data_IF_871196113154
#
_entry.id   IF_871196113154
#
_cell.length_a   1.000
_cell.length_b   1.000
_cell.length_c   1.000
_cell.angle_alpha   90.00
_cell.angle_beta   90.00
_cell.angle_gamma   90.00
#
_symmetry.space_group_name_H-M   'P 1'
#
loop_
_entity.id
_entity.type
_entity.pdbx_description
1 polymer ?
#
# COMPACT_ATOMS: atom_id res chain seq x y z
N UNK A 1 -23.93 -5.56 14.62
CA UNK A 1 -24.56 -6.93 14.09
C UNK A 1 -24.87 -6.63 13.44
N UNK A 2 -24.27 -6.92 11.80
CA UNK A 2 -24.70 -6.50 10.48
C UNK A 2 -25.10 -7.64 10.20
N UNK A 3 -26.71 -7.97 9.87
CA UNK A 3 -27.29 -8.58 8.96
C UNK A 3 -27.78 -10.48 9.84
N UNK A 4 -29.68 -9.67 10.21
CA UNK A 4 -30.12 -11.00 10.29
C UNK A 4 -30.69 -11.53 9.44
N UNK A 5 -31.38 -12.94 9.14
CA UNK A 5 -31.49 -13.49 7.63
C UNK A 5 -33.29 -12.52 6.98
N UNK A 6 -32.48 -12.70 5.63
CA UNK A 6 -33.54 -11.59 4.95
C UNK A 6 -32.64 -10.40 4.73
N UNK A 7 -31.19 -10.06 4.70
CA UNK A 7 -30.82 -8.85 4.43
C UNK A 7 -30.38 -8.82 2.89
N UNK A 8 -30.31 -8.27 2.12
CA UNK A 8 -30.12 -8.09 0.59
C UNK A 8 -28.70 -7.50 0.74
N UNK A 9 -28.15 -8.44 -0.23
CA UNK A 9 -26.44 -8.13 -0.77
C UNK A 9 -26.58 -6.73 -1.70
N UNK A 10 -25.95 -5.86 -1.99
CA UNK A 10 -24.62 -5.26 -0.71
C UNK A 10 -25.45 -4.94 0.50
N UNK A 11 -25.10 -5.73 1.87
CA UNK A 11 -25.94 -4.68 2.55
C UNK A 11 -25.13 -3.49 2.87
N UNK A 12 -26.24 -2.39 3.22
CA UNK A 12 -26.20 -1.11 3.41
C UNK A 12 -25.10 0.17 4.12
N UNK A 13 -23.76 0.54 3.67
CA UNK A 13 -22.97 0.91 3.76
C UNK A 13 -22.99 1.50 5.43
N UNK A 14 -22.48 1.11 5.61
CA UNK A 14 -22.22 0.75 7.21
C UNK A 14 -20.96 2.19 7.55
N UNK A 15 -21.27 3.69 8.17
CA UNK A 15 -20.82 4.30 8.69
C UNK A 15 -20.27 3.99 9.88
N UNK A 16 -18.60 3.87 9.41
CA UNK A 16 -18.01 3.58 10.46
C UNK A 16 -17.05 4.84 11.44
N UNK A 17 -17.03 6.15 10.82
CA UNK A 17 -17.42 7.33 11.53
C UNK A 17 -17.93 7.51 12.50
N UNK A 18 -19.10 6.72 13.11
CA UNK A 18 -19.88 7.01 14.18
C UNK A 18 -19.20 6.25 15.20
N UNK A 19 -18.45 5.03 14.82
CA UNK A 19 -17.75 4.07 16.01
C UNK A 19 -16.62 4.79 16.24
N UNK A 20 -15.76 5.57 15.72
CA UNK A 20 -14.98 6.64 15.94
C UNK A 20 -14.90 7.92 16.69
N UNK A 21 -16.81 8.64 16.58
CA UNK A 21 -16.80 9.43 16.97
C UNK A 21 -16.70 9.52 18.29
N UNK A 22 -15.94 10.47 18.65
CA UNK A 22 -15.36 10.53 20.50
C UNK A 22 -14.24 10.06 20.57
N UNK A 23 -13.02 9.22 19.74
CA UNK A 23 -11.49 9.08 20.54
C UNK A 23 -11.13 10.38 20.15
N UNK A 24 -10.41 10.81 21.47
CA UNK A 24 -9.75 11.97 21.54
C UNK A 24 -8.65 11.63 21.58
N UNK A 25 -8.29 10.55 21.52
CA UNK A 25 -6.47 10.31 20.83
C UNK A 25 -6.74 8.95 20.15
N UNK A 26 -6.20 9.09 18.76
CA UNK A 26 -6.78 8.07 17.83
C UNK A 26 -5.27 6.88 17.95
N UNK A 27 -4.01 8.01 18.73
CA UNK A 27 -2.75 6.69 18.92
C UNK A 27 -3.26 5.26 19.89
N UNK A 28 -2.97 4.40 19.06
CA UNK A 28 -3.29 3.20 19.67
C UNK A 28 -3.53 2.08 18.63
N UNK A 29 -3.11 0.47 19.61
CA UNK A 29 -3.58 -0.23 18.89
C UNK A 29 -5.30 -0.58 18.51
N UNK A 30 -5.48 -0.33 16.88
CA UNK A 30 -6.40 -0.52 16.40
C UNK A 30 -6.73 -2.51 15.92
N UNK A 31 -8.07 -3.01 15.85
CA UNK A 31 -8.16 -3.72 15.79
C UNK A 31 -9.57 -3.94 14.91
N UNK A 32 -9.09 -4.32 13.70
CA UNK A 32 -10.40 -4.89 12.83
C UNK A 32 -11.11 -6.12 12.96
N UNK A 33 -12.01 -6.64 13.70
CA UNK A 33 -12.48 -7.46 13.75
C UNK A 33 -13.70 -7.83 12.62
N UNK A 34 -13.70 -8.62 11.59
CA UNK A 34 -14.54 -9.17 11.10
C UNK A 34 -15.24 -10.30 11.29
N UNK A 35 -16.16 -10.69 11.77
CA UNK A 35 -17.29 -11.88 12.53
C UNK A 35 -18.45 -11.69 10.97
N UNK A 36 -18.05 -13.05 10.44
CA UNK A 36 -19.27 -13.77 9.77
C UNK A 36 -20.41 -13.99 10.91
N UNK A 37 -21.43 -14.07 10.86
CA UNK A 37 -22.33 -14.02 11.85
C UNK A 37 -23.24 -14.86 11.41
N UNK A 38 -23.06 -15.66 10.16
CA UNK A 38 -24.41 -16.51 9.04
C UNK A 38 -23.54 -17.69 9.28
N UNK A 39 -24.76 -18.73 9.26
CA UNK A 39 -24.15 -20.22 8.87
C UNK A 39 -24.57 -20.26 7.26
N UNK A 40 -24.11 -19.93 6.68
CA UNK A 40 -24.42 -20.89 5.14
C UNK A 40 -24.08 -19.62 3.46
N UNK A 41 -23.13 -19.13 3.84
CA UNK A 41 -22.67 -17.79 2.99
C UNK A 41 -21.39 -17.90 3.15
N UNK A 42 -20.61 -18.41 2.10
CA UNK A 42 -19.31 -17.92 1.92
C UNK A 42 -18.79 -16.71 1.36
N UNK A 43 -18.23 -15.80 2.39
CA UNK A 43 -18.20 -14.44 1.90
C UNK A 43 -15.80 -14.53 2.16
N UNK A 44 -15.76 -14.38 0.75
CA UNK A 44 -14.21 -13.75 0.52
C UNK A 44 -13.97 -12.30 0.03
N UNK A 45 -13.54 -12.03 1.65
CA UNK A 45 -12.60 -10.49 1.39
C UNK A 45 -10.86 -10.81 0.75
N UNK A 46 -11.43 -10.79 -0.49
CA UNK A 46 -10.00 -10.62 -1.19
C UNK A 46 -9.21 -9.84 -1.20
N UNK A 47 -9.55 -8.21 -0.12
CA UNK A 47 -8.06 -7.24 0.35
C UNK A 47 -9.35 -6.42 0.90
N UNK A 48 -8.42 -6.43 2.47
CA UNK A 48 -8.90 -4.78 2.88
C UNK A 48 -8.03 -4.05 3.44
N UNK A 49 -7.54 -2.77 2.87
CA UNK A 49 -6.46 -2.01 3.13
C UNK A 49 -7.27 -0.88 4.75
N UNK A 50 -6.39 -1.60 5.54
CA UNK A 50 -6.43 -0.23 6.56
C UNK A 50 -5.45 0.55 6.58
N UNK A 51 -5.03 1.62 6.16
CA UNK A 51 -4.61 2.69 6.69
C UNK A 51 -4.43 3.64 7.32
N UNK A 52 -3.40 4.05 8.40
CA UNK A 52 -3.52 4.95 9.06
C UNK A 52 -2.64 5.64 9.50
N UNK A 53 -3.19 7.16 9.36
CA UNK A 53 -2.19 8.74 8.81
C UNK A 53 -1.19 9.09 9.92
N UNK A 54 -0.27 10.03 9.60
CA UNK A 54 0.90 10.81 9.73
C UNK A 54 0.74 11.87 8.96
N UNK A 55 1.55 12.89 9.15
CA UNK A 55 1.92 13.86 8.23
C UNK A 55 2.55 13.98 7.39
N UNK A 56 3.21 12.67 7.44
CA UNK A 56 4.44 12.61 6.34
C UNK A 56 4.29 12.29 5.13
N UNK A 57 4.89 12.38 3.99
CA UNK A 57 4.76 11.39 2.52
C UNK A 57 5.14 10.00 2.73
N UNK A 58 4.04 9.15 3.15
CA UNK A 58 3.68 7.80 3.29
C UNK A 58 2.62 7.34 2.60
N UNK A 59 2.65 5.69 2.17
CA UNK A 59 1.46 5.50 0.93
C UNK A 59 0.45 5.67 1.48
N UNK A 60 -0.39 7.06 1.50
CA UNK A 60 -1.39 7.28 2.02
C UNK A 60 -2.40 7.44 0.83
N UNK A 61 -3.32 6.68 0.94
CA UNK A 61 -4.44 7.00 -0.27
C UNK A 61 -5.17 7.85 0.56
N UNK A 62 -5.19 9.35 -0.31
CA UNK A 62 -5.18 10.28 0.19
C UNK A 62 -6.10 10.59 -1.13
N UNK A 63 -7.52 10.39 -1.39
CA UNK A 63 -8.19 10.65 -3.09
C UNK A 63 -8.77 11.76 -2.77
N UNK A 64 -8.98 12.72 -1.56
CA UNK A 64 -9.31 13.76 -1.80
C UNK A 64 -8.38 15.19 -1.33
N UNK A 65 -7.20 15.15 -1.41
CA UNK A 65 -6.03 15.95 -1.04
C UNK A 65 -6.35 16.38 0.52
N UNK A 66 -7.04 15.66 1.59
CA UNK A 66 -7.06 16.96 2.49
C UNK A 66 -5.86 16.31 4.31
N UNK A 67 -4.91 15.51 3.24
CA UNK A 67 -3.96 15.17 3.99
C UNK A 67 -4.27 14.03 5.04
N UNK A 68 -4.78 13.35 5.16
CA UNK A 68 -5.54 12.06 5.63
C UNK A 68 -6.03 11.18 4.61
N UNK A 69 -5.50 9.71 5.39
CA UNK A 69 -5.62 8.37 4.48
C UNK A 69 -7.40 8.49 4.73
N UNK A 70 -7.88 8.23 2.93
CA UNK A 70 -9.30 7.61 3.09
C UNK A 70 -9.49 6.10 3.15
N UNK A 71 -10.73 5.80 3.27
CA UNK A 71 -11.10 4.25 2.89
C UNK A 71 -10.94 3.56 1.41
N UNK A 72 -10.26 2.99 1.34
CA UNK A 72 -10.52 2.48 -0.52
C UNK A 72 -10.63 0.61 0.19
N UNK A 73 -11.75 0.45 -0.73
CA UNK A 73 -11.86 -1.05 -1.10
C UNK A 73 -12.20 -1.30 -2.88
N UNK A 74 -11.60 -2.19 -3.17
CA UNK A 74 -11.11 -2.82 -4.65
C UNK A 74 -11.84 -4.13 -4.55
N UNK A 75 -12.99 -3.89 -5.23
CA UNK A 75 -14.11 -4.96 -6.04
C UNK A 75 -14.16 -5.59 -7.42
N UNK A 76 -13.78 -6.71 -8.04
CA UNK A 76 -14.22 -7.32 -9.09
C UNK A 76 -15.42 -7.20 -9.46
N UNK A 77 -15.70 -6.46 -10.13
CA UNK A 77 -17.13 -5.94 -10.85
C UNK A 77 -17.59 -6.90 -12.14
N UNK A 78 -16.16 -7.19 -12.96
CA UNK A 78 -16.40 -7.68 -14.20
C UNK A 78 -16.50 -9.16 -14.18
N UNK A 79 -16.10 -10.04 -12.61
CA UNK A 79 -16.46 -11.89 -12.89
C UNK A 79 -15.10 -12.11 -13.26
N UNK A 80 -14.58 -12.90 -12.97
CA UNK A 80 -13.62 -13.65 -13.50
C UNK A 80 -12.38 -13.23 -12.80
N UNK A 81 -10.90 -14.09 -13.21
CA UNK A 81 -9.89 -13.57 -12.59
C UNK A 81 -9.14 -12.05 -13.43
N UNK A 82 -10.10 -11.57 -14.08
CA UNK A 82 -9.42 -10.72 -15.26
C UNK A 82 -10.30 -9.71 -15.67
N UNK A 83 -11.71 -9.87 -14.35
CA UNK A 83 -12.88 -8.66 -14.83
C UNK A 83 -12.13 -7.65 -14.09
N UNK A 84 -12.99 -6.46 -14.27
CA UNK A 84 -12.57 -4.94 -14.28
C UNK A 84 -12.99 -4.67 -12.74
N UNK A 85 -12.43 -4.06 -12.80
CA UNK A 85 -12.12 -3.59 -10.91
C UNK A 85 -12.76 -2.07 -10.67
N UNK A 86 -14.05 -2.06 -9.61
CA UNK A 86 -14.56 -0.88 -9.05
C UNK A 86 -13.72 -0.66 -7.73
N UNK A 87 -12.96 1.23 -7.52
CA UNK A 87 -12.60 1.63 -6.28
C UNK A 87 -13.67 2.11 -5.63
N UNK A 88 -13.87 1.94 -4.33
CA UNK A 88 -15.22 2.42 -3.74
C UNK A 88 -14.07 3.44 -2.39
N UNK A 89 -13.83 4.38 -2.56
CA UNK A 89 -13.59 5.19 -1.51
C UNK A 89 -14.64 5.51 -0.84
N UNK A 90 -14.28 6.06 0.27
CA UNK A 90 -15.05 6.45 1.28
C UNK A 90 -13.88 8.03 2.28
N UNK A 91 -13.98 9.00 2.25
CA UNK A 91 -13.63 10.27 2.40
C UNK A 91 -13.00 10.16 3.62
N UNK A 92 -11.93 10.07 4.72
CA UNK A 92 -12.11 10.66 5.92
C UNK A 92 -12.09 12.27 6.34
N UNK A 93 -12.21 12.63 7.34
CA UNK A 93 -12.83 13.73 7.94
C UNK A 93 -13.87 14.81 7.09
N UNK A 94 -14.02 15.07 5.86
CA UNK A 94 -15.07 15.46 5.53
C UNK A 94 -16.37 15.18 4.85
N UNK A 95 -16.25 13.59 5.11
CA UNK A 95 -17.62 12.51 4.53
C UNK A 95 -17.22 12.99 2.89
N UNK A 96 -17.99 12.15 2.34
CA UNK A 96 -18.21 12.16 0.91
C UNK A 96 -17.78 10.91 0.40
N UNK A 97 -17.38 10.83 -0.54
CA UNK A 97 -16.58 9.68 -1.25
C UNK A 97 -17.01 9.42 -2.85
N UNK A 98 -15.67 8.50 -3.81
CA UNK A 98 -15.97 8.13 -4.88
C UNK A 98 -15.82 6.67 -5.18
N UNK A 99 -16.45 6.61 -6.61
CA UNK A 99 -16.22 5.51 -6.82
C UNK A 99 -15.46 5.47 -8.40
N UNK A 100 -14.42 4.93 -8.68
CA UNK A 100 -13.80 4.68 -9.47
C UNK A 100 -13.98 3.15 -10.50
N UNK A 101 -13.77 3.33 -11.51
CA UNK A 101 -13.86 1.76 -12.68
C UNK A 101 -12.25 1.77 -13.25
N UNK A 102 -11.40 1.28 -12.97
CA UNK A 102 -10.10 1.27 -13.39
C UNK A 102 -9.32 0.24 -13.34
N UNK A 103 -9.22 -0.52 -13.94
CA UNK A 103 -7.91 -1.92 -13.84
C UNK A 103 -8.58 -2.88 -13.51
N UNK A 104 -8.12 -3.75 -13.38
CA UNK A 104 -8.55 -5.83 -13.47
C UNK A 104 -8.37 -6.58 -12.54
N UNK A 105 -8.54 -7.57 -12.04
CA UNK A 105 -8.71 -8.22 -10.57
C UNK A 105 -7.48 -8.90 -10.86
N UNK A 106 -6.80 -8.91 -11.87
CA UNK A 106 -5.14 -9.42 -11.88
C UNK A 106 -3.99 -8.46 -11.62
N UNK A 107 -4.62 -7.44 -11.49
CA UNK A 107 -3.44 -5.97 -11.76
C UNK A 107 -3.07 -5.81 -10.16
N UNK A 108 -1.65 -5.19 -9.94
CA UNK A 108 -1.71 -5.30 -8.50
C UNK A 108 -1.95 -3.69 -8.06
N UNK A 109 -2.37 -3.78 -7.11
CA UNK A 109 -2.95 -1.75 -7.00
C UNK A 109 -2.13 -1.04 -5.92
N UNK A 110 -2.07 0.11 -6.40
CA UNK A 110 -1.22 1.08 -6.32
C UNK A 110 -1.20 2.47 -6.39
N UNK A 111 -2.39 2.67 -5.76
CA UNK A 111 -2.27 4.16 -5.91
C UNK A 111 -1.23 5.14 -4.96
N UNK A 112 -0.69 5.82 -5.32
CA UNK A 112 -0.43 6.95 -5.12
C UNK A 112 -0.30 8.39 -5.84
N UNK A 113 0.44 9.37 -4.98
CA UNK A 113 0.67 10.91 -5.78
C UNK A 113 1.53 10.56 -7.28
N UNK A 114 0.86 10.40 -8.50
CA UNK A 114 1.97 10.17 -9.72
C UNK A 114 2.05 11.75 -10.05
N UNK A 115 1.23 12.91 -9.84
CA UNK A 115 1.20 14.28 -10.49
C UNK A 115 1.72 14.97 -10.15
N UNK A 116 1.56 15.24 -8.65
CA UNK A 116 2.55 16.13 -7.50
C UNK A 116 1.17 16.73 -7.33
N UNK A 117 -0.35 16.83 -7.15
CA UNK A 117 -1.56 17.74 -6.51
C UNK A 117 -1.69 17.47 -5.18
N UNK A 118 -1.15 16.86 -4.63
CA UNK A 118 -1.41 16.01 -3.06
C UNK A 118 -3.12 14.89 -3.28
N UNK A 119 -3.18 14.34 -4.06
CA UNK A 119 -3.94 13.64 -4.43
C UNK A 119 -3.73 11.83 -4.70
N UNK A 120 -4.07 10.83 -4.18
CA UNK A 120 -3.59 9.40 -4.65
C UNK A 120 -4.32 9.81 -6.02
N UNK A 121 -3.64 9.15 -7.39
CA UNK A 121 -4.27 8.68 -8.27
C UNK A 121 -4.61 7.55 -8.20
N UNK A 122 -5.71 7.14 -9.02
CA UNK A 122 -5.98 5.56 -9.09
C UNK A 122 -5.04 4.58 -9.93
N UNK A 123 -4.66 3.84 -9.71
CA UNK A 123 -3.09 3.26 -10.49
C UNK A 123 -2.84 1.90 -9.96
N UNK A 124 -2.76 0.95 -11.50
CA UNK A 124 -2.54 -0.03 -10.92
C UNK A 124 -0.85 -0.76 -11.81
N UNK A 125 -0.39 -2.04 -11.12
CA UNK A 125 0.31 -2.93 -11.73
C UNK A 125 -0.02 -3.48 -12.50
N UNK A 126 0.05 -3.81 -14.05
CA UNK A 126 -0.10 -5.14 -14.89
C UNK A 126 1.07 -5.77 -15.19
N UNK A 127 1.21 -7.47 -14.24
CA UNK A 127 2.77 -7.73 -15.27
C UNK A 127 2.47 -8.21 -16.05
N UNK A 128 3.54 -9.03 -16.97
CA UNK A 128 3.52 -9.17 -18.74
C UNK A 128 4.98 -9.33 -18.37
N UNK A 129 5.43 -10.90 -18.72
CA UNK A 129 6.63 -11.40 -19.22
C UNK A 129 7.79 -10.78 -19.93
N UNK A 130 7.32 -9.57 -20.87
CA UNK A 130 8.20 -8.80 -21.36
C UNK A 130 8.48 -7.65 -21.03
N UNK A 131 6.86 -7.13 -20.76
CA UNK A 131 6.96 -5.49 -20.31
C UNK A 131 5.77 -5.51 -19.50
N UNK A 132 5.76 -5.12 -18.05
CA UNK A 132 4.93 -4.59 -17.15
C UNK A 132 4.85 -3.14 -17.65
N UNK A 133 3.58 -2.58 -17.17
CA UNK A 133 2.86 -1.80 -16.98
C UNK A 133 2.57 -0.96 -16.02
N UNK A 134 2.58 0.20 -15.43
CA UNK A 134 1.86 1.03 -14.13
C UNK A 134 0.32 1.47 -15.56
N UNK A 135 -0.58 1.35 -14.71
CA UNK A 135 -1.61 2.49 -15.59
C UNK A 135 -1.79 2.91 -14.32
N UNK A 136 -1.99 4.79 -14.60
CA UNK A 136 -2.42 5.56 -13.80
C UNK A 136 -3.67 6.57 -14.91
N UNK A 137 -4.70 6.57 -13.69
CA UNK A 137 -5.34 7.70 -14.01
C UNK A 137 -5.42 8.91 -12.84
N UNK A 138 -4.90 10.03 -13.51
CA UNK A 138 -4.18 10.85 -12.80
C UNK A 138 -5.29 11.93 -12.00
N UNK A 139 -5.25 11.89 -11.16
CA UNK A 139 -6.61 12.94 -10.07
C UNK A 139 -6.64 14.27 -10.34
N UNK A 140 -5.39 14.70 -10.79
CA UNK A 140 -5.67 16.66 -11.06
C UNK A 140 -6.32 16.65 -12.43
N UNK A 141 -6.26 15.97 -13.41
CA UNK A 141 -6.54 16.32 -14.99
C UNK A 141 -7.50 14.74 -15.56
N UNK A 142 -7.54 13.97 -14.58
CA UNK A 142 -8.87 12.72 -15.05
C UNK A 142 -7.79 12.22 -16.21
N UNK A 143 -6.81 12.42 -16.81
CA UNK A 143 -5.88 11.71 -17.68
C UNK A 143 -5.34 10.51 -17.63
N UNK A 144 -5.46 9.48 -18.45
CA UNK A 144 -5.01 8.45 -17.94
C UNK A 144 -3.16 8.58 -18.63
N UNK A 145 -1.99 7.43 -17.96
CA UNK A 145 -0.38 7.57 -18.37
C UNK A 145 -0.47 5.94 -18.42
N UNK A 146 0.41 5.99 -18.91
CA UNK A 146 0.70 4.71 -19.15
C UNK A 146 2.91 4.60 -18.99
N UNK A 147 3.03 3.74 -17.97
CA UNK A 147 4.44 3.98 -17.80
C UNK A 147 4.81 2.51 -17.99
N UNK A 148 5.97 1.82 -18.91
CA UNK A 148 6.32 0.69 -19.15
C UNK A 148 7.98 0.71 -18.26
N UNK A 149 7.13 -0.14 -17.35
CA UNK A 149 8.19 -0.57 -16.26
C UNK A 149 7.92 -1.89 -15.40
N UNK A 150 9.20 -2.52 -15.21
CA UNK A 150 9.16 -4.08 -14.62
C UNK A 150 8.56 -5.19 -15.61
N UNK A 151 8.63 -6.10 -15.07
CA UNK A 151 8.39 -7.68 -15.79
C UNK A 151 7.78 -8.73 -14.20
N UNK A 152 7.16 -9.91 -15.33
CA UNK A 152 6.28 -10.35 -14.11
C UNK A 152 7.25 -11.17 -13.42
N UNK A 153 6.72 -11.38 -12.11
CA UNK A 153 7.49 -11.83 -10.99
C UNK A 153 8.37 -10.38 -10.29
N UNK A 154 8.32 -9.12 -10.42
CA UNK A 154 8.81 -8.40 -9.76
C UNK A 154 7.56 -7.61 -8.71
N UNK A 155 7.60 -6.85 -7.66
CA UNK A 155 6.86 -6.62 -6.38
C UNK A 155 6.84 -5.28 -7.13
N UNK A 156 5.84 -5.03 -7.43
CA UNK A 156 5.27 -3.23 -7.19
C UNK A 156 5.03 -2.68 -6.45
N UNK A 157 4.95 -3.21 -4.98
CA UNK A 157 4.70 -2.13 -3.79
C UNK A 157 5.69 -1.50 -3.15
N UNK A 158 6.81 -0.89 -3.68
CA UNK A 158 7.76 -0.26 -3.68
C UNK A 158 7.95 1.16 -4.45
N UNK A 159 6.62 1.48 -5.11
CA UNK A 159 6.44 2.79 -5.44
C UNK A 159 6.73 3.63 -4.15
N UNK A 160 7.06 5.16 -4.34
CA UNK A 160 6.99 6.43 -3.86
C UNK A 160 8.23 7.52 -4.44
N UNK A 161 8.23 8.64 -3.74
CA UNK A 161 8.88 9.63 -4.22
C UNK A 161 10.62 9.19 -3.28
N UNK A 162 11.28 9.27 -4.15
CA UNK A 162 12.38 8.61 -4.47
C UNK A 162 13.46 9.90 -4.44
N UNK A 163 13.06 10.91 -5.41
CA UNK A 163 13.95 12.04 -5.73
C UNK A 163 14.03 13.32 -4.61
N UNK A 164 12.25 13.10 -4.05
CA UNK A 164 12.27 14.21 -3.38
C UNK A 164 11.45 15.07 -4.40
N UNK A 165 10.69 14.84 -5.33
CA UNK A 165 10.00 16.11 -6.49
C UNK A 165 8.36 15.85 -5.82
N UNK A 166 7.85 15.66 -4.74
CA UNK A 166 6.92 14.95 -4.79
C UNK A 166 5.63 14.65 -5.30
N UNK A 167 6.21 13.52 -5.98
CA UNK A 167 5.51 12.83 -6.88
C UNK A 167 6.06 11.39 -6.87
N UNK A 168 5.02 10.50 -6.86
CA UNK A 168 5.58 8.87 -6.96
C UNK A 168 6.08 8.89 -8.09
N UNK A 169 7.07 7.81 -8.10
CA UNK A 169 8.39 7.12 -8.86
C UNK A 169 7.63 5.78 -8.75
N UNK A 170 7.64 5.42 -10.25
CA UNK A 170 7.57 4.01 -10.80
C UNK A 170 8.30 2.87 -10.45
N UNK A 171 8.26 2.40 -9.22
CA UNK A 171 9.28 1.52 -8.94
C UNK A 171 9.18 -0.02 -8.96
N UNK A 172 9.78 -0.82 -8.67
CA UNK A 172 9.89 -2.42 -8.63
C UNK A 172 10.56 -2.93 -7.91
N UNK A 173 10.53 -3.46 -7.02
CA UNK A 173 11.67 -4.68 -6.32
C UNK A 173 11.73 -6.14 -7.23
N UNK A 174 12.84 -6.41 -7.57
CA UNK A 174 13.22 -7.76 -8.19
C UNK A 174 13.99 -8.78 -7.14
N UNK A 175 13.50 -9.99 -6.86
CA UNK A 175 14.02 -11.01 -5.81
C UNK A 175 15.32 -11.48 -6.42
N UNK A 176 16.57 -11.97 -6.01
CA UNK A 176 17.18 -12.46 -6.67
C UNK A 176 17.01 -13.58 -7.16
N UNK A 177 17.75 -14.70 -8.19
CA UNK A 177 17.04 -15.93 -8.83
C UNK A 177 16.71 -16.93 -7.70
N UNK A 178 17.66 -17.07 -6.78
CA UNK A 178 17.13 -17.81 -5.75
C UNK A 178 17.13 -17.04 -4.03
N UNK A 179 16.66 -18.52 -3.08
CA UNK A 179 16.45 -17.55 -2.09
C UNK A 179 17.92 -17.48 -1.73
N UNK A 180 17.83 -15.76 -0.86
CA UNK A 180 19.33 -15.63 -0.21
C UNK A 180 19.80 -14.83 -1.10
N UNK A 181 19.87 -14.74 -2.14
CA UNK A 181 20.36 -13.79 -3.63
C UNK A 181 20.11 -12.26 -3.77
N UNK A 182 20.81 -11.73 -3.86
CA UNK A 182 20.80 -10.42 -4.09
C UNK A 182 19.71 -9.77 -4.50
N UNK A 183 18.55 -8.79 -4.16
CA UNK A 183 17.69 -8.68 -5.12
C UNK A 183 17.77 -7.20 -5.31
N UNK A 184 17.27 -6.02 -5.98
CA UNK A 184 17.50 -5.00 -6.56
C UNK A 184 16.12 -4.14 -6.56
N UNK A 185 16.55 -3.03 -6.47
CA UNK A 185 15.32 -2.11 -6.66
C UNK A 185 15.42 -1.43 -7.76
N UNK A 186 14.54 -1.48 -8.94
CA UNK A 186 14.62 -0.41 -9.72
C UNK A 186 13.61 0.35 -10.08
N UNK A 187 14.18 1.81 -10.06
CA UNK A 187 13.27 2.90 -9.70
C UNK A 187 13.32 3.84 -11.08
N UNK A 188 11.95 4.13 -11.45
CA UNK A 188 11.97 5.04 -12.74
C UNK A 188 11.05 6.78 -12.18
N UNK A 189 12.39 7.18 -11.40
CA UNK A 189 12.17 8.59 -11.05
C UNK A 189 11.62 9.91 -11.92
N UNK A 190 10.32 10.09 -11.25
CA UNK A 190 10.08 10.82 -12.28
C UNK A 190 10.36 12.44 -12.81
N UNK A 191 11.80 12.95 -12.20
CA UNK A 191 12.49 13.63 -12.39
C UNK A 191 13.99 13.59 -12.69
N UNK A 192 14.17 12.35 -11.89
CA UNK A 192 15.90 12.18 -12.08
C UNK A 192 16.39 10.76 -12.74
N UNK A 193 15.18 10.03 -13.44
CA UNK A 193 15.51 9.03 -14.44
C UNK A 193 15.69 8.02 -13.65
N UNK A 194 16.41 6.45 -14.46
CA UNK A 194 16.39 5.21 -13.78
C UNK A 194 17.86 5.39 -12.60
N UNK A 195 16.85 5.00 -11.32
CA UNK A 195 17.95 4.45 -10.39
C UNK A 195 17.76 3.06 -10.19
N UNK A 196 18.83 2.14 -9.63
CA UNK A 196 18.84 1.15 -9.27
C UNK A 196 19.47 0.93 -8.13
N UNK A 197 19.11 0.55 -7.22
CA UNK A 197 19.22 -0.06 -5.36
C UNK A 197 19.63 -1.13 -5.30
N UNK A 198 20.75 -2.01 -5.11
CA UNK A 198 21.58 -3.27 -4.57
C UNK A 198 20.71 -3.66 -3.04
N UNK A 199 19.73 -4.01 -2.81
CA UNK A 199 19.37 -4.12 -1.48
C UNK A 199 17.78 -4.60 -1.31
N UNK A 200 18.37 -5.67 -0.31
CA UNK A 200 17.65 -6.92 0.37
C UNK A 200 18.14 -8.21 -0.46
N UNK A 201 17.82 -9.34 -0.32
CA UNK A 201 17.70 -10.69 -0.93
C UNK A 201 16.54 -11.17 -1.26
N UNK A 202 16.83 -12.53 -2.22
CA UNK A 202 15.12 -13.22 -2.39
C UNK A 202 14.83 -13.86 -0.97
N UNK A 203 13.53 -13.54 -0.54
CA UNK A 203 12.61 -13.97 0.48
C UNK A 203 12.81 -12.91 2.00
N UNK A 204 13.10 -12.03 1.90
CA UNK A 204 12.71 -10.82 1.84
C UNK A 204 11.23 -10.09 2.12
N UNK A 205 10.84 -9.38 3.24
CA UNK A 205 9.61 -8.62 2.83
C UNK A 205 10.06 -7.04 2.64
N UNK A 206 9.36 -6.87 1.40
CA UNK A 206 9.58 -5.23 1.34
C UNK A 206 9.31 -4.41 2.56
N UNK A 207 9.42 -3.27 2.67
CA UNK A 207 9.07 -2.12 3.86
C UNK A 207 9.49 -0.96 2.86
N UNK A 208 9.22 0.12 2.48
CA UNK A 208 9.47 0.94 1.31
C UNK A 208 9.26 2.02 2.53
N UNK A 209 9.88 3.36 2.86
CA UNK A 209 8.75 4.14 3.62
C UNK A 209 10.32 5.47 4.04
N UNK A 210 9.84 6.86 4.44
CA UNK A 210 10.68 7.97 4.82
C UNK A 210 10.87 7.64 6.35
N UNK A 211 12.26 6.69 6.29
CA UNK A 211 12.40 6.78 7.76
C UNK A 211 13.41 7.64 8.80
N UNK A 212 14.38 8.03 8.13
CA UNK A 212 14.55 9.73 8.07
C UNK A 212 14.18 10.91 8.59
N UNK A 213 13.11 10.79 7.69
CA UNK A 213 12.43 11.95 7.52
C UNK A 213 12.68 12.90 6.07
N UNK A 214 13.74 12.98 5.05
CA UNK A 214 13.97 13.53 4.61
C UNK A 214 13.31 14.00 3.41
N UNK A 215 11.91 13.55 3.32
CA UNK A 215 10.83 13.29 2.55
C UNK A 215 11.34 12.95 1.17
N UNK A 216 12.03 11.61 1.51
CA UNK A 216 12.24 10.98 0.27
C UNK A 216 11.97 9.41 0.98
N UNK A 217 11.48 8.24 -0.58
CA UNK A 217 11.24 6.82 0.17
C UNK A 217 12.88 6.45 0.29
N UNK A 218 12.97 5.80 1.69
CA UNK A 218 14.21 4.23 1.53
C UNK A 218 13.80 3.23 1.15
N UNK A 219 14.97 2.02 1.27
CA UNK A 219 14.77 1.11 0.69
C UNK A 219 15.06 0.56 2.01
N UNK A 220 13.69 -0.31 2.69
CA UNK A 220 13.83 -0.96 3.42
C UNK A 220 13.44 -2.51 3.30
N UNK A 221 13.37 -3.81 3.59
CA UNK A 221 13.16 -4.63 3.96
C UNK A 221 13.41 -5.48 5.47
N UNK A 222 12.52 -6.33 5.32
CA UNK A 222 11.98 -7.49 6.74
C UNK A 222 12.89 -8.77 6.43
N UNK A 223 13.80 -8.97 6.96
CA UNK A 223 14.18 -10.58 6.92
C UNK A 223 13.69 -11.53 8.01
N UNK A 224 14.22 -12.40 7.93
CA UNK A 224 13.75 -13.81 8.97
C UNK A 224 15.13 -14.04 9.69
N UNK A 225 15.41 -13.60 10.93
CA UNK A 225 16.53 -13.79 11.14
C UNK A 225 16.63 -15.34 11.90
N UNK A 226 15.97 -16.13 12.05
CA UNK A 226 15.88 -17.76 12.56
C UNK A 226 15.60 -17.02 14.33
N UNK A 227 14.59 -18.41 14.94
CA UNK A 227 14.92 -18.25 16.09
C UNK A 227 13.26 -17.69 16.77
N UNK A 228 12.44 -17.55 15.46
CA UNK A 228 11.28 -16.41 15.35
C UNK A 228 11.28 -15.04 15.59
N UNK A 229 12.65 -14.59 15.33
CA UNK A 229 12.88 -13.13 14.70
C UNK A 229 13.03 -12.70 13.45
N UNK A 230 12.67 -11.41 13.66
CA UNK A 230 12.51 -10.73 11.86
C UNK A 230 13.58 -9.47 12.46
N UNK A 231 13.94 -8.68 11.32
CA UNK A 231 15.21 -7.73 11.43
C UNK A 231 14.85 -6.81 9.95
N UNK A 232 14.39 -5.63 10.46
CA UNK A 232 14.38 -4.63 9.40
C UNK A 232 15.47 -4.14 8.83
N UNK A 233 15.73 -4.36 7.93
CA UNK A 233 17.37 -3.63 6.88
C UNK A 233 16.52 -2.10 6.53
N UNK A 234 17.56 -1.13 7.12
CA UNK A 234 16.64 0.38 6.22
C UNK A 234 18.07 0.51 5.84
N UNK A 235 17.76 1.01 4.23
CA UNK A 235 19.09 2.15 3.52
C UNK A 235 18.51 3.04 2.72
N UNK A 236 18.88 4.52 3.79
CA UNK A 236 18.19 5.68 3.76
C UNK A 236 18.78 5.92 2.38
N UNK A 237 17.83 6.77 1.95
CA UNK A 237 18.21 7.56 0.48
C UNK A 237 19.82 8.00 0.36
N UNK A 238 20.40 9.28 1.50
CA UNK A 238 21.85 9.21 1.76
C UNK A 238 23.08 8.04 1.87
N UNK A 239 22.85 6.89 1.35
CA UNK A 239 23.56 5.87 1.54
C UNK A 239 23.87 4.96 2.58
N UNK A 240 23.42 5.86 4.14
CA UNK A 240 23.80 4.96 5.01
C UNK A 240 22.65 3.63 5.79
N UNK A 241 22.70 2.96 6.30
CA UNK A 241 22.06 1.58 6.68
C UNK A 241 21.86 1.80 8.06
N UNK A 242 20.73 1.02 8.94
CA UNK A 242 20.15 0.66 10.22
C UNK A 242 19.79 -0.79 10.10
N UNK A 243 19.83 -1.24 11.35
CA UNK A 243 19.17 -2.35 11.64
C UNK A 243 18.77 -2.49 12.64
N UNK A 244 17.35 -3.41 12.79
CA UNK A 244 16.55 -3.14 13.68
C UNK A 244 16.07 -4.59 13.90
N UNK A 245 16.30 -5.15 15.30
CA UNK A 245 15.40 -6.60 15.23
C UNK A 245 13.76 -6.03 15.75
N UNK A 246 12.66 -6.75 15.17
CA UNK A 246 11.13 -6.18 15.12
C UNK A 246 10.17 -7.01 14.64
N UNK A 247 9.39 -7.29 15.44
CA UNK A 247 8.48 -8.44 14.72
C UNK A 247 9.02 -9.90 14.63
N UNK A 248 8.10 -11.08 14.07
CA UNK A 248 8.38 -12.23 13.64
C UNK A 248 8.22 -12.50 12.17
N UNK A 249 9.39 -13.66 11.78
CA UNK A 249 9.38 -13.75 10.17
C UNK A 249 7.97 -13.89 9.54
N UNK A 250 6.71 -14.42 10.38
CA UNK A 250 5.50 -14.86 9.54
C UNK A 250 4.29 -13.23 10.07
N UNK A 251 5.15 -12.29 10.74
CA UNK A 251 4.29 -11.05 10.54
C UNK A 251 3.83 -10.35 9.32
N UNK A 252 2.89 -9.75 9.13
CA UNK A 252 3.12 -9.37 7.84
C UNK A 252 3.50 -7.26 8.10
N UNK A 253 4.11 -7.07 6.81
CA UNK A 253 4.85 -6.03 7.38
C UNK A 253 3.98 -4.46 7.30
N UNK A 254 3.62 -3.36 7.89
CA UNK A 254 2.52 -2.43 7.67
C UNK A 254 3.53 -1.07 8.15
N UNK A 255 4.73 -0.35 7.41
CA UNK A 255 5.38 0.18 7.83
C UNK A 255 4.46 1.77 7.59
N UNK A 256 4.49 2.48 8.36
CA UNK A 256 3.45 4.12 8.13
C UNK A 256 4.00 4.92 9.25
N UNK A 257 3.96 5.90 9.33
CA UNK A 257 3.68 7.29 10.15
C UNK A 257 3.02 7.35 10.96
N UNK A 258 2.87 6.62 12.05
CA UNK A 258 1.95 6.28 13.50
C UNK A 258 1.92 7.46 14.19
N UNK A 259 2.36 8.00 14.56
CA UNK A 259 3.03 9.05 15.51
C UNK A 259 2.55 10.28 14.78
N UNK A 260 2.85 10.68 13.64
CA UNK A 260 2.56 11.87 13.60
C UNK A 260 3.82 13.10 13.34
N UNK A 261 4.83 12.07 13.28
CA UNK A 261 6.42 12.82 13.20
C UNK A 261 6.79 13.29 11.79
N UNK A 262 6.29 12.55 10.94
CA UNK A 262 7.03 12.41 9.35
C UNK A 262 7.70 11.63 8.98
N UNK A 263 8.09 10.72 9.98
CA UNK A 263 9.17 9.49 9.66
C UNK A 263 8.22 7.99 9.34
N UNK A 264 8.14 7.29 9.17
CA UNK A 264 7.91 5.82 8.80
C UNK A 264 8.45 5.34 10.04
N UNK A 265 7.46 4.52 10.83
CA UNK A 265 7.38 3.99 11.86
C UNK A 265 7.42 2.51 11.53
N UNK A 266 8.38 1.41 12.57
CA UNK A 266 8.07 0.13 12.08
C UNK A 266 6.89 -0.45 12.54
N UNK A 267 6.22 -1.25 11.62
CA UNK A 267 5.20 -1.76 12.18
C UNK A 267 4.64 -3.32 11.37
N UNK A 268 4.40 -4.06 12.46
CA UNK A 268 3.98 -5.27 11.50
C UNK A 268 2.82 -5.74 12.42
N UNK A 269 1.90 -6.40 11.47
CA UNK A 269 0.39 -7.09 12.05
C UNK A 269 0.29 -8.83 12.14
N UNK A 270 0.62 -9.42 13.74
CA UNK A 270 0.47 -10.78 13.98
C UNK A 270 -1.10 -11.08 13.53
N UNK A 271 -1.32 -12.20 12.89
CA UNK A 271 -2.64 -13.04 12.68
C UNK A 271 -2.58 -13.92 14.59
N UNK A 272 -3.73 -13.61 15.02
CA UNK A 272 -4.12 -14.64 16.58
C UNK A 272 -5.04 -15.77 15.47
N UNK A 273 -4.50 -16.84 16.35
CA UNK A 273 -4.74 -17.84 15.50
C UNK A 273 -5.90 -18.56 16.46
#
# INVERSE_FOLDING_TARGET
ALGGPGQVNPAPATNLSAAFAGVANPNGTWILRLTDGCSGDTGNVSAALLTLNGTGSQHIVDMNGDGRTDWSVVRNIGGGPTGQVAWFTQYSGVGGGQTDVFGSASDFFVPEDFDGDNKSDVAVWRPNPVAAFFYIMRSSTSTFQAIQWGITGDDPSVIGDYDGDGKADAAVYRGGASAGQQSFWHILQSTAGYLAIQWGQNGDFVAPGDYDGDGRQDAAVQRNAGGGSAIFFIRYFNGTFSQIVFGTPTDVVVPGDYDGDGKTDLATVRGVS
#
